data_IF_562567616791
#
_entry.id   IF_562567616791
#
_cell.length_a   1.000
_cell.length_b   1.000
_cell.length_c   1.000
_cell.angle_alpha   90.00
_cell.angle_beta   90.00
_cell.angle_gamma   90.00
#
_symmetry.space_group_name_H-M   'P 1'
#
loop_
_entity.id
_entity.type
_entity.pdbx_description
1 polymer ?
#
# COMPACT_ATOMS: atom_id res chain seq x y z
N UNK A 1 8.44 87.44 34.63
CA UNK A 1 9.05 86.25 34.22
C UNK A 1 8.38 84.72 34.48
N UNK A 2 7.85 84.81 33.47
CA UNK A 2 6.66 83.91 33.13
C UNK A 2 7.28 82.75 32.11
N UNK A 3 8.28 81.41 32.41
CA UNK A 3 8.13 80.41 31.51
C UNK A 3 7.87 78.91 32.19
N UNK A 4 6.31 78.58 31.93
CA UNK A 4 6.02 77.40 32.21
C UNK A 4 6.64 76.68 31.13
N UNK A 5 7.43 75.36 31.01
CA UNK A 5 7.91 74.25 30.61
C UNK A 5 6.56 73.32 30.33
N UNK A 6 5.87 73.46 29.18
CA UNK A 6 5.22 72.27 28.44
C UNK A 6 5.98 70.88 27.95
N UNK A 7 5.89 70.06 29.23
CA UNK A 7 6.28 68.78 28.99
C UNK A 7 5.35 68.22 28.43
N UNK A 8 5.57 67.73 26.87
CA UNK A 8 5.14 67.07 26.31
C UNK A 8 5.56 65.60 26.80
N UNK A 9 4.46 64.61 26.61
CA UNK A 9 4.29 62.78 26.51
C UNK A 9 5.08 62.69 25.24
N UNK A 10 5.89 61.80 25.59
CA UNK A 10 6.85 61.26 24.40
C UNK A 10 5.84 60.04 23.51
N UNK A 11 5.41 60.31 22.15
CA UNK A 11 5.16 59.41 21.63
C UNK A 11 5.56 57.69 21.38
N UNK A 12 6.76 57.95 22.03
CA UNK A 12 7.20 55.88 21.88
C UNK A 12 6.85 55.27 23.10
N UNK A 13 6.15 55.68 24.22
CA UNK A 13 5.12 54.60 25.27
C UNK A 13 3.75 53.91 24.38
N UNK A 14 3.19 55.19 23.87
CA UNK A 14 2.00 54.44 23.34
C UNK A 14 2.33 53.68 21.88
N UNK A 15 3.47 53.54 21.28
CA UNK A 15 3.31 52.55 20.33
C UNK A 15 4.11 51.12 20.66
N UNK A 16 4.99 51.55 21.53
CA UNK A 16 5.24 50.13 22.30
C UNK A 16 4.03 49.44 22.78
N UNK A 17 2.89 49.68 23.52
CA UNK A 17 2.39 49.09 23.86
C UNK A 17 0.96 48.85 22.95
N UNK A 18 1.07 49.54 21.79
CA UNK A 18 0.27 48.84 20.26
C UNK A 18 0.88 47.80 19.60
N UNK A 19 2.80 47.62 19.81
CA UNK A 19 3.27 46.60 19.08
C UNK A 19 3.21 45.17 20.05
N UNK A 20 3.32 45.44 21.55
CA UNK A 20 2.72 44.16 21.93
C UNK A 20 1.63 43.92 22.35
N UNK A 21 0.51 44.70 22.38
CA UNK A 21 -0.89 44.37 21.72
C UNK A 21 -0.74 43.40 20.26
N UNK A 22 -0.65 43.51 19.44
CA UNK A 22 -0.24 43.30 18.02
C UNK A 22 0.67 41.89 18.07
N UNK A 23 1.59 41.80 18.93
CA UNK A 23 2.49 40.61 19.08
C UNK A 23 1.70 39.78 20.41
N UNK A 24 0.60 40.09 21.13
CA UNK A 24 0.01 39.34 22.14
C UNK A 24 -1.19 38.84 20.88
N UNK A 25 -1.81 38.93 20.46
CA UNK A 25 -3.02 39.20 19.38
C UNK A 25 -2.10 37.64 18.14
N UNK A 26 -1.20 37.98 18.02
CA UNK A 26 -0.71 37.18 17.17
C UNK A 26 -0.52 35.82 17.94
N UNK A 27 0.28 36.05 19.30
CA UNK A 27 0.08 34.71 19.93
C UNK A 27 -0.72 33.72 20.19
N UNK A 28 -1.89 34.44 20.34
CA UNK A 28 -3.80 34.24 20.91
C UNK A 28 -3.93 33.35 19.32
N UNK A 29 -3.71 34.05 18.13
CA UNK A 29 -3.93 33.66 17.20
C UNK A 29 -3.07 32.09 16.23
N UNK A 30 -1.94 32.15 17.11
CA UNK A 30 -1.15 30.89 16.69
C UNK A 30 -2.02 29.70 17.85
N UNK A 31 -2.33 29.98 19.05
CA UNK A 31 -2.30 29.24 20.41
C UNK A 31 -3.83 28.63 19.46
N UNK A 32 -5.04 29.54 18.68
CA UNK A 32 -6.03 28.96 18.70
C UNK A 32 -5.57 27.56 17.42
N UNK A 33 -5.05 28.00 16.59
CA UNK A 33 -4.68 27.56 15.74
C UNK A 33 -4.34 25.83 15.77
N UNK A 34 -3.57 26.41 16.64
CA UNK A 34 -2.85 24.98 17.16
C UNK A 34 -3.38 24.18 17.82
N UNK A 35 -4.54 24.56 18.93
CA UNK A 35 -5.80 24.03 19.56
C UNK A 35 -6.54 23.77 18.49
N UNK A 36 -7.13 23.85 17.54
CA UNK A 36 -7.71 23.18 16.39
C UNK A 36 -7.22 22.48 15.39
N UNK A 37 -6.13 22.70 15.42
CA UNK A 37 -4.81 21.57 14.65
C UNK A 37 -4.82 20.26 15.93
N UNK A 38 -4.34 20.36 17.07
CA UNK A 38 -4.74 19.05 17.85
C UNK A 38 -6.05 18.31 18.17
N UNK A 39 -7.16 19.38 18.15
CA UNK A 39 -8.32 18.54 17.93
C UNK A 39 -8.44 17.71 17.04
N UNK A 40 -8.20 18.73 15.44
CA UNK A 40 -8.69 17.63 14.68
C UNK A 40 -7.16 16.40 14.32
N UNK A 41 -6.11 16.77 14.79
CA UNK A 41 -5.42 15.39 15.00
C UNK A 41 -5.91 14.27 15.73
N UNK A 42 -6.25 14.61 16.78
CA UNK A 42 -7.02 13.88 17.92
C UNK A 42 -7.97 13.38 17.34
N UNK A 43 -9.03 13.74 16.62
CA UNK A 43 -10.20 13.19 16.31
C UNK A 43 -9.67 12.32 14.85
N UNK A 44 -9.14 12.74 14.21
CA UNK A 44 -8.60 12.06 12.91
C UNK A 44 -7.75 10.99 13.48
N UNK A 45 -6.82 10.88 14.51
CA UNK A 45 -6.46 9.70 14.85
C UNK A 45 -7.55 8.44 15.42
N UNK A 46 -8.42 9.20 16.21
CA UNK A 46 -9.09 8.18 16.31
C UNK A 46 -10.57 7.73 15.61
N UNK A 47 -10.63 8.32 14.62
CA UNK A 47 -11.26 7.96 13.80
C UNK A 47 -10.73 6.96 12.39
N UNK A 48 -9.16 6.87 12.29
CA UNK A 48 -8.52 6.16 12.25
C UNK A 48 -8.04 4.80 12.52
N UNK A 49 -8.11 4.70 13.88
CA UNK A 49 -8.32 3.67 14.86
C UNK A 49 -9.83 2.93 14.83
N UNK A 50 -10.72 3.51 14.95
CA UNK A 50 -11.99 3.30 14.86
C UNK A 50 -12.70 2.60 13.93
N UNK A 51 -11.49 3.47 12.31
CA UNK A 51 -12.03 2.65 11.20
C UNK A 51 -11.63 1.26 11.08
N UNK A 52 -12.83 0.56 10.99
CA UNK A 52 -12.80 -1.01 10.69
C UNK A 52 -12.56 -1.10 9.27
N UNK A 53 -11.30 -1.10 8.70
CA UNK A 53 -11.17 -1.95 7.96
C UNK A 53 -11.42 -3.06 7.16
N UNK A 54 -12.73 -3.35 7.97
CA UNK A 54 -13.20 -4.69 7.48
C UNK A 54 -14.24 -4.76 6.19
N UNK A 55 -13.28 -4.93 5.32
CA UNK A 55 -13.93 -4.95 4.19
C UNK A 55 -14.74 -6.20 4.35
N UNK A 56 -15.74 -6.16 4.50
CA UNK A 56 -17.27 -6.40 4.81
C UNK A 56 -17.47 -8.07 3.27
N UNK A 57 -16.53 -8.50 3.09
CA UNK A 57 -16.93 -9.66 2.40
C UNK A 57 -17.24 -11.12 2.92
N UNK A 58 -18.07 -10.42 3.89
CA UNK A 58 -18.76 -11.54 5.05
C UNK A 58 -20.32 -11.60 4.97
N UNK A 59 -20.73 -11.38 4.11
CA UNK A 59 -22.12 -11.67 3.13
C UNK A 59 -22.37 -12.70 2.16
N UNK A 60 -21.50 -12.90 1.53
CA UNK A 60 -22.07 -13.89 0.13
C UNK A 60 -21.73 -15.35 0.59
N UNK A 61 -21.02 -15.68 1.39
CA UNK A 61 -20.60 -17.21 1.62
C UNK A 61 -21.33 -17.85 2.82
N UNK A 62 -22.78 -18.05 3.43
CA UNK A 62 -22.88 -19.14 4.06
C UNK A 62 -22.80 -20.53 3.39
N UNK A 63 -21.70 -21.10 3.84
CA UNK A 63 -21.06 -22.60 2.73
C UNK A 63 -22.92 -23.50 3.73
N UNK A 64 -23.18 -23.81 3.28
CA UNK A 64 -24.36 -25.09 2.70
C UNK A 64 -23.36 -25.40 1.55
N UNK A 65 -22.29 -26.60 2.31
CA UNK A 65 -22.49 -28.02 1.11
C UNK A 65 -21.78 -29.08 1.95
N UNK A 66 -21.85 -30.58 1.36
CA UNK A 66 -21.49 -31.48 2.79
C UNK A 66 -19.41 -31.86 2.36
N UNK A 67 -19.06 -32.67 3.33
CA UNK A 67 -17.30 -33.11 3.65
C UNK A 67 -17.45 -34.27 1.96
N UNK A 68 -16.82 -33.80 1.60
CA UNK A 68 -15.93 -34.62 0.42
C UNK A 68 -15.10 -35.34 1.22
N UNK A 69 -15.20 -36.77 1.18
CA UNK A 69 -14.23 -37.67 1.32
C UNK A 69 -12.67 -37.94 0.46
N UNK A 70 -11.98 -36.47 0.33
CA UNK A 70 -10.48 -37.04 -0.15
C UNK A 70 -10.32 -38.59 -0.39
N UNK A 71 -9.95 -39.48 -0.99
CA UNK A 71 -9.44 -40.73 -0.95
C UNK A 71 -7.88 -40.53 -0.98
N UNK A 72 -6.71 -40.46 0.12
CA UNK A 72 -5.76 -40.33 0.21
C UNK A 72 -5.23 -41.58 -0.63
N UNK A 73 -5.00 -41.55 -2.00
CA UNK A 73 -4.03 -42.69 -2.39
C UNK A 73 -2.60 -42.31 -1.49
N UNK A 74 -2.13 -43.62 -0.95
CA UNK A 74 -0.87 -43.44 -0.41
C UNK A 74 0.50 -43.72 -0.98
N UNK A 75 0.93 -42.58 -0.62
CA UNK A 75 2.46 -42.40 -1.80
C UNK A 75 3.61 -41.93 -0.21
N UNK A 76 4.30 -42.40 0.58
CA UNK A 76 5.00 -42.36 1.10
C UNK A 76 5.16 -41.21 1.70
N UNK A 77 4.52 -40.66 3.31
CA UNK A 77 4.72 -39.66 4.31
C UNK A 77 6.48 -39.40 4.81
N UNK A 78 7.22 -39.13 4.29
CA UNK A 78 8.41 -38.22 4.53
C UNK A 78 7.06 -36.59 5.13
N UNK A 79 7.56 -36.71 6.46
CA UNK A 79 6.92 -35.86 7.29
C UNK A 79 7.90 -34.18 6.92
N UNK A 80 6.51 -33.53 5.98
CA UNK A 80 6.69 -32.28 4.86
C UNK A 80 6.66 -31.54 6.29
N UNK A 81 8.03 -30.90 6.45
CA UNK A 81 8.69 -29.87 7.94
C UNK A 81 8.00 -28.48 7.23
N UNK A 82 7.71 -27.60 8.29
CA UNK A 82 7.04 -26.44 8.59
C UNK A 82 8.13 -25.55 6.98
N UNK A 83 9.71 -26.06 7.04
CA UNK A 83 10.42 -25.79 6.31
C UNK A 83 10.46 -25.77 4.55
N UNK A 84 9.21 -26.75 3.95
CA UNK A 84 8.83 -27.13 2.92
C UNK A 84 7.51 -25.76 2.86
N UNK A 85 6.70 -25.82 3.82
CA UNK A 85 5.46 -24.81 3.18
C UNK A 85 5.96 -23.83 3.55
N UNK A 86 7.27 -22.85 3.93
CA UNK A 86 8.08 -22.07 3.70
C UNK A 86 8.22 -21.74 2.51
N UNK A 87 9.05 -22.54 1.73
CA UNK A 87 9.48 -22.77 0.03
C UNK A 87 8.41 -22.13 -0.35
N UNK A 88 8.23 -20.96 -1.82
CA UNK A 88 7.28 -20.69 -2.73
C UNK A 88 7.23 -22.01 -3.84
N UNK A 89 6.19 -22.11 -3.50
CA UNK A 89 5.45 -22.65 -4.77
C UNK A 89 6.03 -22.62 -5.59
N UNK A 90 6.16 -23.62 -7.00
CA UNK A 90 6.65 -23.07 -8.28
C UNK A 90 5.40 -22.29 -8.89
N UNK A 91 5.80 -21.51 -9.05
CA UNK A 91 4.98 -20.35 -10.04
C UNK A 91 4.07 -20.74 -11.39
N UNK A 92 4.62 -22.10 -11.65
CA UNK A 92 4.37 -22.74 -13.24
C UNK A 92 2.98 -23.94 -12.47
N UNK A 93 2.16 -23.82 -12.67
CA UNK A 93 1.17 -24.53 -12.02
C UNK A 93 0.29 -24.63 -13.31
N UNK A 94 -0.19 -26.18 -13.67
CA UNK A 94 -0.84 -26.55 -14.43
C UNK A 94 -2.64 -26.48 -14.53
N UNK A 95 -2.64 -25.43 -13.42
CA UNK A 95 -4.31 -24.94 -12.53
C UNK A 95 -5.05 -24.23 -13.68
N UNK A 96 -7.17 -24.52 -13.97
CA UNK A 96 -7.28 -23.95 -14.55
C UNK A 96 -8.10 -22.35 -13.39
N UNK A 97 -8.38 -21.55 -13.94
CA UNK A 97 -8.58 -19.92 -13.04
C UNK A 97 -10.17 -20.70 -12.16
N UNK A 98 -10.69 -21.56 -12.11
CA UNK A 98 -11.55 -22.04 -11.45
C UNK A 98 -10.95 -22.51 -10.07
N UNK A 99 -10.15 -23.52 -10.34
CA UNK A 99 -9.27 -23.79 -9.49
C UNK A 99 -8.61 -22.98 -9.13
N UNK A 100 -8.03 -22.27 -9.11
CA UNK A 100 -7.34 -21.12 -8.76
C UNK A 100 -7.97 -20.37 -8.20
N UNK A 101 -9.21 -20.02 -8.25
CA UNK A 101 -10.40 -19.08 -7.20
C UNK A 101 -10.63 -20.14 -6.43
N UNK A 102 -10.73 -21.37 -6.44
CA UNK A 102 -11.06 -22.11 -5.47
C UNK A 102 -9.86 -22.25 -4.50
N UNK A 103 -8.82 -22.36 -4.64
CA UNK A 103 -7.66 -22.73 -3.83
C UNK A 103 -7.71 -21.32 -3.24
N UNK A 104 -7.27 -20.41 -4.03
CA UNK A 104 -7.54 -18.68 -2.95
C UNK A 104 -8.71 -18.52 -2.35
N UNK A 105 -9.83 -18.78 -2.30
CA UNK A 105 -10.73 -18.87 -1.35
C UNK A 105 -10.84 -19.88 -0.22
N UNK A 106 -9.78 -20.51 0.02
CA UNK A 106 -9.38 -22.13 1.08
C UNK A 106 -8.29 -21.32 1.61
N UNK A 107 -7.81 -19.63 1.40
CA UNK A 107 -6.41 -19.76 2.23
C UNK A 107 -6.98 -19.45 3.66
N UNK A 108 -6.16 -20.57 4.95
CA UNK A 108 -6.83 -19.76 6.24
C UNK A 108 -6.44 -18.90 6.66
N UNK A 109 -7.47 -17.75 7.40
CA UNK A 109 -7.03 -16.57 7.96
C UNK A 109 -6.38 -16.77 9.35
N UNK A 110 -4.92 -17.24 9.29
CA UNK A 110 -4.47 -17.67 10.51
C UNK A 110 -4.04 -15.86 11.01
N UNK A 111 -4.28 -16.23 12.23
CA UNK A 111 -4.54 -14.60 13.19
C UNK A 111 -2.43 -14.59 13.54
N UNK A 112 -2.07 -15.93 13.97
CA UNK A 112 -0.15 -16.01 14.21
C UNK A 112 0.24 -17.44 13.67
N UNK A 113 1.44 -16.70 12.73
CA UNK A 113 1.84 -17.21 12.19
C UNK A 113 3.02 -18.46 12.92
N UNK A 114 3.49 -19.41 12.67
CA UNK A 114 4.52 -19.86 13.85
C UNK A 114 6.04 -19.55 13.24
N UNK A 115 5.88 -18.82 12.28
CA UNK A 115 7.17 -18.05 11.99
C UNK A 115 7.02 -15.96 12.04
N UNK A 116 8.48 -15.90 12.16
CA UNK A 116 8.50 -14.65 11.91
C UNK A 116 8.34 -13.90 10.36
N UNK A 117 7.45 -13.13 10.09
CA UNK A 117 7.59 -12.87 8.43
C UNK A 117 7.97 -11.62 8.60
N UNK A 118 8.91 -11.48 7.90
CA UNK A 118 9.69 -9.76 7.55
C UNK A 118 8.47 -9.34 6.45
N UNK A 119 8.20 -8.06 6.81
CA UNK A 119 7.03 -7.62 5.71
C UNK A 119 7.10 -7.12 4.67
N UNK A 120 6.11 -7.52 3.33
CA UNK A 120 7.40 -7.07 2.44
C UNK A 120 6.10 -6.66 1.48
N UNK A 121 6.74 -5.36 0.96
CA UNK A 121 6.21 -5.34 -0.12
C UNK A 121 6.05 -5.35 -1.61
N UNK A 122 4.98 -5.72 -2.22
CA UNK A 122 4.36 -6.45 -3.47
C UNK A 122 3.99 -5.54 -4.48
N UNK A 123 5.30 -5.03 -5.48
CA UNK A 123 4.74 -3.93 -6.82
C UNK A 123 4.50 -4.86 -8.13
N UNK A 124 3.67 -4.56 -8.38
CA UNK A 124 2.85 -4.84 -9.88
C UNK A 124 3.02 -3.96 -11.06
N UNK A 125 3.61 -4.51 -11.81
CA UNK A 125 4.01 -3.77 -13.04
C UNK A 125 3.02 -4.46 -14.14
N UNK A 126 2.76 -3.44 -15.06
CA UNK A 126 1.86 -4.15 -16.47
C UNK A 126 2.15 -3.30 -16.98
N UNK A 127 2.94 -3.92 -18.68
CA UNK A 127 3.73 -3.00 -19.77
C UNK A 127 3.23 -3.64 -20.85
N UNK A 128 3.40 -2.93 -21.51
CA UNK A 128 3.50 -3.73 -23.37
C UNK A 128 3.82 -3.99 -23.75
N UNK A 129 5.45 -3.63 -23.38
CA UNK A 129 6.33 -3.92 -23.66
C UNK A 129 7.71 -4.14 -22.74
N UNK A 130 8.92 -3.54 -22.69
CA UNK A 130 10.10 -3.67 -21.97
C UNK A 130 9.78 -2.78 -21.17
N UNK A 131 10.14 -2.52 -19.80
CA UNK A 131 10.02 -2.58 -18.59
C UNK A 131 10.42 -0.80 -18.65
N UNK A 132 9.46 0.03 -18.49
CA UNK A 132 10.00 1.63 -18.67
C UNK A 132 10.84 2.04 -17.30
N UNK A 133 11.20 2.81 -17.34
CA UNK A 133 12.51 3.09 -16.42
C UNK A 133 13.36 2.00 -15.42
N UNK A 134 13.17 1.22 -16.60
CA UNK A 134 13.84 -0.34 -15.75
C UNK A 134 15.40 0.27 -14.86
N UNK A 135 16.31 1.03 -15.54
CA UNK A 135 17.30 1.74 -14.63
C UNK A 135 17.10 2.40 -13.82
N UNK A 136 16.10 3.09 -13.35
CA UNK A 136 15.54 3.70 -11.79
C UNK A 136 15.28 2.74 -10.97
N UNK A 137 14.50 1.94 -11.49
CA UNK A 137 13.51 1.19 -10.56
C UNK A 137 14.94 0.00 -10.16
N UNK A 138 15.98 -0.28 -10.98
CA UNK A 138 16.88 -1.15 -10.44
C UNK A 138 17.60 -0.49 -9.37
N UNK A 139 18.03 0.84 -9.49
CA UNK A 139 18.46 1.69 -8.65
C UNK A 139 17.01 1.80 -7.12
N UNK A 140 16.19 2.04 -7.16
CA UNK A 140 15.71 1.85 -6.42
C UNK A 140 15.24 0.60 -5.01
N UNK A 141 15.56 -0.19 -5.88
CA UNK A 141 15.40 -2.03 -5.17
C UNK A 141 16.28 -2.30 -5.08
N UNK A 142 17.83 -1.72 -5.54
CA UNK A 142 19.10 -2.42 -4.95
C UNK A 142 19.13 -2.00 -3.32
N UNK A 143 19.47 -3.24 -2.98
CA UNK A 143 19.85 -2.88 -1.69
C UNK A 143 18.78 -3.59 -0.58
N UNK A 144 17.47 -3.41 -0.94
CA UNK A 144 16.36 -3.91 -0.24
C UNK A 144 15.89 -5.28 -0.37
N UNK A 145 16.78 -5.98 -0.70
CA UNK A 145 16.49 -7.66 -0.65
C UNK A 145 15.75 -8.13 0.23
N UNK A 146 14.74 -9.05 -0.11
CA UNK A 146 14.02 -10.21 0.82
C UNK A 146 12.50 -9.03 1.03
N UNK A 147 12.75 -7.73 1.02
CA UNK A 147 11.49 -6.86 1.36
C UNK A 147 10.84 -6.52 0.37
N UNK A 148 10.89 -7.00 -0.50
CA UNK A 148 9.65 -6.38 -1.60
C UNK A 148 9.37 -7.87 -2.69
N UNK A 149 8.46 -8.17 -3.84
CA UNK A 149 8.49 -8.98 -4.18
C UNK A 149 7.78 -8.14 -5.80
N UNK A 150 8.56 -8.58 -6.58
CA UNK A 150 7.85 -7.73 -8.11
C UNK A 150 7.44 -8.69 -8.97
N UNK A 151 6.01 -8.09 -9.75
CA UNK A 151 5.36 -9.26 -10.25
C UNK A 151 5.13 -8.36 -11.81
N UNK A 152 5.85 -8.90 -12.97
CA UNK A 152 5.66 -8.20 -14.22
C UNK A 152 4.78 -8.51 -15.20
N UNK A 153 3.30 -8.03 -15.63
CA UNK A 153 2.64 -8.58 -16.56
C UNK A 153 2.58 -7.75 -18.01
N UNK A 154 3.80 -8.31 -19.17
CA UNK A 154 3.77 -7.47 -20.10
C UNK A 154 2.57 -8.25 -20.89
N UNK A 155 2.61 -7.43 -22.14
CA UNK A 155 2.08 -8.31 -22.87
C UNK A 155 2.02 -9.35 -23.49
N UNK A 156 1.01 -10.63 -23.91
CA UNK A 156 1.72 -12.01 -24.65
C UNK A 156 2.22 -11.46 -26.07
N UNK A 157 2.30 -10.52 -26.66
CA UNK A 157 3.44 -10.39 -27.65
C UNK A 157 4.27 -9.93 -27.65
N UNK A 158 4.95 -9.27 -26.42
CA UNK A 158 6.29 -9.46 -26.02
C UNK A 158 6.90 -10.33 -25.86
N UNK A 159 7.98 -10.27 -26.24
CA UNK A 159 9.02 -11.36 -26.38
C UNK A 159 10.67 -10.72 -25.85
N UNK A 160 10.62 -9.68 -24.69
CA UNK A 160 12.01 -9.62 -24.28
C UNK A 160 12.13 -9.96 -23.68
N UNK A 161 13.61 -10.43 -23.71
CA UNK A 161 14.19 -11.45 -22.47
C UNK A 161 14.99 -10.15 -21.83
N UNK A 162 15.15 -10.39 -20.33
CA UNK A 162 15.38 -10.35 -19.05
C UNK A 162 16.83 -10.34 -18.74
N UNK A 163 18.01 -9.58 -18.50
CA UNK A 163 19.65 -10.02 -17.95
C UNK A 163 19.25 -10.57 -16.57
N UNK A 164 20.10 -11.39 -16.46
CA UNK A 164 20.25 -12.48 -15.45
C UNK A 164 20.29 -11.94 -14.49
N UNK A 165 21.33 -10.84 -14.18
CA UNK A 165 21.65 -9.72 -13.03
C UNK A 165 20.20 -8.72 -13.01
N UNK A 166 19.37 -8.56 -13.73
CA UNK A 166 18.34 -7.92 -13.47
C UNK A 166 17.45 -7.88 -12.24
N UNK A 167 16.95 -7.06 -11.31
CA UNK A 167 15.57 -7.40 -10.26
C UNK A 167 14.42 -7.81 -10.99
N UNK A 168 14.27 -8.06 -12.34
CA UNK A 168 13.16 -8.22 -13.16
C UNK A 168 12.86 -9.45 -13.55
N UNK A 169 14.35 -10.23 -13.34
CA UNK A 169 14.83 -11.42 -14.10
C UNK A 169 13.94 -12.63 -13.08
N UNK A 170 13.13 -13.54 -13.99
CA UNK A 170 12.56 -14.32 -13.77
C UNK A 170 10.93 -14.06 -12.65
N UNK A 171 10.64 -12.67 -12.80
CA UNK A 171 9.27 -12.06 -12.28
C UNK A 171 8.55 -12.00 -13.15
N UNK A 172 8.41 -12.40 -14.97
CA UNK A 172 7.23 -12.30 -15.83
C UNK A 172 6.03 -13.61 -15.40
N UNK A 173 4.94 -12.63 -15.33
CA UNK A 173 3.74 -13.94 -15.41
C UNK A 173 3.13 -13.50 -16.67
N UNK A 174 2.83 -14.51 -17.62
CA UNK A 174 2.28 -14.73 -18.34
C UNK A 174 0.90 -13.82 -18.43
N UNK A 175 0.24 -13.03 -19.38
CA UNK A 175 -0.95 -12.42 -19.53
C UNK A 175 -1.69 -13.17 -20.61
N UNK A 176 -2.57 -13.17 -20.42
CA UNK A 176 -4.14 -13.52 -20.93
C UNK A 176 -4.06 -11.99 -21.81
N UNK A 177 -4.11 -11.93 -23.13
CA UNK A 177 -4.61 -10.81 -24.03
C UNK A 177 -6.00 -10.10 -23.35
N UNK A 178 -5.44 -8.98 -23.48
CA UNK A 178 -7.22 -8.24 -22.88
C UNK A 178 -6.78 -7.17 -23.53
N UNK A 179 -8.15 -7.19 -24.64
CA UNK A 179 -8.26 -6.10 -25.70
C UNK A 179 -9.06 -4.69 -24.75
N UNK A 180 -8.58 -3.95 -24.64
CA UNK A 180 -8.73 -2.67 -23.60
C UNK A 180 -9.74 -2.07 -24.59
N UNK A 181 -11.16 -2.30 -24.67
CA UNK A 181 -12.21 -1.05 -25.06
C UNK A 181 -12.18 -0.89 -26.85
N UNK A 182 -12.67 -1.71 -28.06
CA UNK A 182 -13.31 -1.23 -28.54
C UNK A 182 -13.63 -1.95 -29.28
N UNK A 183 -14.90 -2.38 -29.98
CA UNK A 183 -16.13 -2.16 -30.98
C UNK A 183 -17.00 -1.14 -30.65
N UNK A 184 -17.18 -0.11 -31.43
CA UNK A 184 -18.61 0.08 -31.95
C UNK A 184 -18.78 -0.31 -33.37
N UNK A 185 -19.96 -1.34 -33.08
CA UNK A 185 -20.81 -1.32 -33.83
C UNK A 185 -21.58 -0.70 -34.80
N UNK A 186 -21.44 -0.43 -35.87
CA UNK A 186 -21.77 0.43 -37.15
C UNK A 186 -22.60 -0.18 -37.89
N UNK A 187 -24.09 -0.79 -37.23
CA UNK A 187 -25.10 -0.95 -37.79
C UNK A 187 -25.11 0.00 -38.86
N UNK A 188 -25.45 -0.66 -40.02
CA UNK A 188 -25.86 -0.12 -41.49
C UNK A 188 -26.47 -1.30 -42.22
#
# INVERSE_FOLDING_TARGET
>A
MKNKQQQAASPTSIQKLFNAQMHLHNLVSYLLIFCSGLALGLTLSFYLKDFPFNLQLNQFLSPTSPPVLISLKTKNLTRVGLKEYLKPPDVMHDMEDKELLWRASMVPRIRELPFNRTPKVAFMFLTKGAMPLAPLWELFFKGHDGLYSIYVHPNPSFNGTVPQGSVFHGRRIPSKGITCGVQFEKVE
#
